data_IF_116758249611
#
_entry.id   IF_116758249611
#
_cell.length_a   1.000
_cell.length_b   1.000
_cell.length_c   1.000
_cell.angle_alpha   90.00
_cell.angle_beta   90.00
_cell.angle_gamma   90.00
#
_symmetry.space_group_name_H-M   'P 1'
#
loop_
_entity.id
_entity.type
_entity.pdbx_description
1 polymer ?
#
# COMPACT_ATOMS: atom_id res chain seq x y z
N UNK A 1 -8.31 -1.09 9.33
CA UNK A 1 -7.20 -0.69 8.46
C UNK A 1 -5.81 -0.84 8.68
N UNK A 2 -5.45 -1.22 9.94
CA UNK A 2 -3.71 -1.41 10.53
C UNK A 2 -3.41 -2.47 10.01
N UNK A 3 -4.61 -3.70 9.60
CA UNK A 3 -4.29 -4.96 9.59
C UNK A 3 -3.07 -5.54 8.28
N UNK A 4 -2.77 -4.71 7.57
CA UNK A 4 -2.25 -5.19 6.44
C UNK A 4 -0.76 -4.19 5.94
N UNK A 5 -0.37 -3.50 6.97
CA UNK A 5 0.58 -2.84 6.87
C UNK A 5 1.89 -3.20 7.96
N UNK A 6 2.24 -4.35 8.66
CA UNK A 6 3.36 -4.87 9.28
C UNK A 6 4.50 -5.60 8.47
N UNK A 7 5.22 -5.17 8.15
CA UNK A 7 6.74 -5.78 7.24
C UNK A 7 6.93 -7.27 7.70
N UNK A 8 6.19 -7.75 8.41
CA UNK A 8 6.62 -9.25 8.89
C UNK A 8 5.08 -10.26 8.46
N UNK A 9 4.30 -9.62 7.55
CA UNK A 9 3.25 -10.62 7.41
C UNK A 9 3.31 -10.72 5.91
N UNK A 10 4.39 -10.18 5.22
CA UNK A 10 4.99 -9.89 4.11
C UNK A 10 5.67 -10.43 2.91
N UNK A 11 5.96 -11.47 2.43
CA UNK A 11 7.29 -11.76 1.68
C UNK A 11 8.24 -11.04 0.81
N UNK A 12 9.30 -11.13 1.21
CA UNK A 12 9.88 -9.03 0.56
C UNK A 12 10.03 -9.54 -0.71
N UNK A 13 9.92 -8.20 -1.17
CA UNK A 13 9.56 -7.50 -2.33
C UNK A 13 10.68 -8.03 -3.45
N UNK A 14 11.81 -7.76 -2.75
CA UNK A 14 13.44 -8.09 -3.18
C UNK A 14 13.44 -9.60 -3.50
N UNK A 15 13.02 -10.74 -3.06
CA UNK A 15 13.04 -12.02 -3.84
C UNK A 15 11.34 -12.32 -4.54
N UNK A 16 10.93 -11.33 -5.16
CA UNK A 16 9.67 -11.81 -5.32
C UNK A 16 8.44 -12.43 -5.04
N UNK A 17 8.46 -11.54 -3.91
CA UNK A 17 6.95 -11.77 -2.89
C UNK A 17 6.24 -10.17 -3.42
N UNK A 18 5.14 -10.20 -3.21
CA UNK A 18 3.86 -9.22 -3.84
C UNK A 18 3.83 -8.37 -2.41
N UNK A 19 4.49 -8.85 -1.33
CA UNK A 19 3.96 -7.91 -0.12
C UNK A 19 2.65 -8.38 0.37
N UNK A 20 2.03 -9.05 -0.01
CA UNK A 20 0.70 -9.46 0.72
C UNK A 20 1.02 -10.40 1.99
N UNK A 21 -0.10 -10.20 3.06
CA UNK A 21 -0.27 -11.24 4.18
C UNK A 21 -0.28 -12.15 4.07
N UNK A 22 0.42 -13.54 4.79
CA UNK A 22 0.63 -14.52 4.31
C UNK A 22 -0.70 -15.16 4.50
N UNK A 23 -1.00 -15.70 3.26
CA UNK A 23 -1.86 -16.22 3.07
C UNK A 23 -2.44 -17.55 3.12
N UNK A 24 -1.52 -18.13 3.98
CA UNK A 24 -1.71 -19.51 4.20
C UNK A 24 -1.73 -19.64 5.60
N UNK A 25 -1.38 -18.44 6.44
CA UNK A 25 -0.96 -18.32 7.64
C UNK A 25 -2.39 -17.79 8.26
N UNK A 26 -2.57 -16.73 7.87
CA UNK A 26 -3.33 -15.85 8.46
C UNK A 26 -5.16 -16.50 8.34
N UNK A 27 -4.96 -17.23 7.24
CA UNK A 27 -7.20 -17.92 7.27
C UNK A 27 -6.67 -18.79 8.64
N UNK A 28 -5.55 -19.99 8.59
CA UNK A 28 -5.65 -20.88 9.61
C UNK A 28 -5.67 -20.24 11.06
N UNK A 29 -4.85 -18.67 11.38
CA UNK A 29 -5.09 -18.32 12.65
C UNK A 29 -6.85 -17.95 12.59
N UNK A 30 -7.30 -17.18 11.57
CA UNK A 30 -8.77 -16.95 11.51
C UNK A 30 -9.69 -18.23 12.10
N UNK A 31 -9.18 -19.64 11.56
CA UNK A 31 -9.84 -20.85 11.69
C UNK A 31 -9.80 -21.23 13.02
N UNK A 32 -8.13 -21.11 13.53
CA UNK A 32 -8.11 -21.29 14.74
C UNK A 32 -8.70 -20.39 15.80
N UNK A 33 -9.15 -19.01 16.00
CA UNK A 33 -9.66 -18.34 16.69
C UNK A 33 -11.07 -18.47 16.48
N UNK A 34 -11.70 -18.94 15.68
CA UNK A 34 -13.09 -19.08 15.53
C UNK A 34 -13.41 -20.69 16.18
N UNK A 35 -12.38 -21.35 15.89
CA UNK A 35 -12.47 -23.19 16.36
C UNK A 35 -12.90 -22.61 18.33
N UNK A 36 -11.30 -22.02 18.60
CA UNK A 36 -11.26 -21.94 20.06
C UNK A 36 -12.29 -20.87 20.79
N UNK A 37 -13.05 -19.95 20.05
CA UNK A 37 -14.18 -19.29 20.47
C UNK A 37 -15.73 -20.58 20.44
N UNK A 38 -15.76 -21.19 19.52
CA UNK A 38 -17.23 -22.09 19.52
C UNK A 38 -16.59 -23.28 20.54
N UNK A 39 -15.40 -23.47 20.83
CA UNK A 39 -14.98 -24.61 22.44
C UNK A 39 -15.03 -23.79 23.72
N UNK A 40 -15.15 -22.71 23.22
CA UNK A 40 -15.08 -21.67 25.01
C UNK A 40 -16.56 -20.96 25.03
N UNK A 41 -17.63 -21.34 24.55
CA UNK A 41 -18.63 -20.70 23.84
C UNK A 41 -19.67 -21.38 24.66
N UNK A 42 -20.58 -20.16 25.09
CA UNK A 42 -22.35 -21.34 25.55
C UNK A 42 -22.07 -22.70 25.02
N UNK A 43 -22.57 -24.20 25.19
CA UNK A 43 -22.98 -25.03 24.64
C UNK A 43 -23.75 -24.92 23.68
N UNK A 44 -24.13 -25.08 22.77
CA UNK A 44 -24.55 -25.18 21.20
C UNK A 44 -24.27 -26.47 19.86
N UNK A 45 -24.77 -26.50 19.44
CA UNK A 45 -24.81 -27.44 18.04
C UNK A 45 -23.05 -27.30 17.32
N UNK A 46 -23.09 -26.08 17.23
CA UNK A 46 -21.35 -25.96 16.55
C UNK A 46 -20.63 -26.18 17.73
N UNK A 47 -21.07 -26.10 19.25
CA UNK A 47 -19.93 -26.98 20.18
C UNK A 47 -19.72 -27.83 20.22
N UNK A 48 -20.96 -28.71 19.75
CA UNK A 48 -21.08 -30.48 20.09
C UNK A 48 -19.88 -30.84 18.74
N UNK A 49 -20.31 -30.37 17.44
CA UNK A 49 -19.81 -30.91 16.54
C UNK A 49 -17.98 -30.37 16.11
N UNK A 50 -18.08 -28.94 17.21
CA UNK A 50 -16.38 -28.86 17.24
C UNK A 50 -15.40 -29.58 18.02
N UNK A 51 -16.31 -30.13 19.10
CA UNK A 51 -15.19 -31.01 20.10
C UNK A 51 -15.53 -32.25 19.43
N UNK A 52 -16.66 -33.34 19.05
CA UNK A 52 -16.56 -33.78 17.98
C UNK A 52 -15.05 -34.03 16.54
N UNK A 53 -15.07 -33.17 16.30
CA UNK A 53 -14.11 -33.05 15.31
C UNK A 53 -12.59 -32.85 15.83
N UNK A 54 -12.29 -31.80 16.57
CA UNK A 54 -11.31 -31.60 17.68
C UNK A 54 -11.03 -33.76 18.30
N UNK A 55 -11.40 -34.21 18.39
CA UNK A 55 -10.99 -35.29 18.75
C UNK A 55 -10.72 -35.82 20.05
N UNK A 56 -9.48 -36.30 20.39
CA UNK A 56 -8.43 -36.79 21.51
C UNK A 56 -7.58 -35.01 21.43
N UNK A 57 -7.25 -33.95 20.55
CA UNK A 57 -6.66 -33.00 20.40
C UNK A 57 -7.76 -32.26 21.64
N UNK A 58 -8.41 -32.11 22.01
CA UNK A 58 -9.46 -31.33 23.12
C UNK A 58 -8.77 -31.20 24.23
N UNK A 59 -7.83 -31.60 24.94
CA UNK A 59 -7.19 -32.15 26.07
C UNK A 59 -5.49 -30.82 25.95
N UNK A 60 -5.07 -30.81 24.79
CA UNK A 60 -4.25 -30.24 23.97
C UNK A 60 -4.34 -28.53 23.83
N UNK A 61 -5.70 -27.89 23.93
CA UNK A 61 -6.29 -27.13 23.59
C UNK A 61 -7.23 -26.43 25.12
N UNK A 62 -6.76 -27.42 26.46
CA UNK A 62 -7.23 -26.65 27.52
C UNK A 62 -8.78 -26.70 27.55
N UNK A 63 -9.39 -27.47 26.92
CA UNK A 63 -11.05 -27.54 26.44
C UNK A 63 -11.32 -28.33 28.17
N UNK A 64 -12.24 -28.25 28.89
CA UNK A 64 -12.35 -29.04 30.17
C UNK A 64 -13.10 -30.47 29.53
N UNK A 65 -12.63 -31.59 30.33
CA UNK A 65 -13.40 -32.89 29.43
C UNK A 65 -14.63 -32.93 30.10
N UNK A 66 -15.63 -33.29 29.41
CA UNK A 66 -16.81 -33.62 30.05
C UNK A 66 -16.85 -34.74 30.73
N UNK A 67 -17.19 -35.11 32.12
CA UNK A 67 -17.43 -36.15 33.08
C UNK A 67 -17.76 -37.54 32.18
N UNK A 68 -18.23 -37.79 31.17
CA UNK A 68 -18.09 -38.37 30.17
C UNK A 68 -17.64 -38.38 28.46
N UNK A 69 -16.49 -39.27 27.86
CA UNK A 69 -15.95 -38.75 26.76
C UNK A 69 -17.33 -39.45 25.68
N UNK A 70 -17.89 -38.67 25.57
CA UNK A 70 -19.19 -37.95 24.29
C UNK A 70 -18.07 -39.11 22.91
N UNK A 71 -19.29 -38.71 21.93
CA UNK A 71 -18.35 -39.61 20.45
C UNK A 71 -17.34 -38.62 20.03
N UNK A 72 -16.37 -39.15 19.44
CA UNK A 72 -15.00 -37.77 18.91
C UNK A 72 -14.68 -38.54 17.73
N UNK A 73 -14.06 -37.76 17.07
CA UNK A 73 -13.28 -38.32 15.53
C UNK A 73 -12.24 -38.69 15.86
N UNK A 74 -11.89 -40.20 15.26
CA UNK A 74 -10.46 -40.50 15.81
C UNK A 74 -9.31 -40.28 14.95
N UNK A 75 -9.50 -39.93 14.09
CA UNK A 75 -8.61 -38.61 13.31
C UNK A 75 -9.32 -37.50 12.82
N UNK A 76 -9.12 -36.50 13.24
CA UNK A 76 -9.19 -35.06 13.36
C UNK A 76 -9.50 -34.69 11.74
N UNK A 77 -10.20 -34.07 11.12
CA UNK A 77 -10.34 -33.41 9.61
C UNK A 77 -8.72 -32.49 9.58
N UNK A 78 -8.30 -32.67 8.55
CA UNK A 78 -7.20 -31.79 7.48
C UNK A 78 -7.36 -30.36 8.26
N UNK A 79 -8.61 -29.93 8.49
CA UNK A 79 -8.21 -28.12 8.40
C UNK A 79 -8.49 -28.20 9.92
N UNK A 80 -8.85 -28.77 10.97
CA UNK A 80 -8.76 -28.99 12.19
C UNK A 80 -7.60 -29.12 12.85
N UNK A 81 -6.97 -30.29 12.21
CA UNK A 81 -5.31 -30.52 12.72
C UNK A 81 -4.51 -29.37 12.36
N UNK A 82 -4.85 -28.88 10.90
CA UNK A 82 -3.52 -27.70 10.97
C UNK A 82 -3.59 -26.54 11.95
N UNK A 83 -5.22 -26.15 12.50
CA UNK A 83 -5.78 -25.33 13.40
C UNK A 83 -4.64 -25.89 14.58
N UNK A 84 -4.85 -26.96 14.79
CA UNK A 84 -3.98 -27.76 16.09
C UNK A 84 -2.82 -27.50 16.06
N UNK A 85 -2.17 -27.75 15.11
CA UNK A 85 -0.72 -27.77 15.30
C UNK A 85 -0.43 -26.16 15.09
N UNK A 86 -0.65 -25.54 14.42
CA UNK A 86 -0.79 -24.14 14.91
C UNK A 86 -0.98 -23.52 16.00
N UNK A 87 -2.01 -23.89 16.88
CA UNK A 87 -2.17 -23.67 18.21
C UNK A 87 -0.75 -24.33 19.37
N UNK A 88 -0.31 -25.27 18.65
CA UNK A 88 0.73 -25.72 19.63
C UNK A 88 2.11 -24.70 19.53
N UNK A 89 2.32 -24.63 18.09
CA UNK A 89 3.18 -23.85 17.79
C UNK A 89 2.93 -22.28 18.29
N UNK A 90 2.11 -21.65 18.97
CA UNK A 90 1.43 -20.65 19.32
C UNK A 90 2.08 -20.62 20.90
N UNK A 91 1.40 -21.65 21.68
CA UNK A 91 1.72 -21.97 22.71
C UNK A 91 3.19 -21.93 23.17
N UNK A 92 4.06 -22.95 22.27
CA UNK A 92 5.51 -23.00 22.71
C UNK A 92 6.16 -21.70 22.20
N UNK A 93 5.80 -20.51 21.33
CA UNK A 93 6.92 -19.38 20.98
C UNK A 93 6.00 -17.77 21.75
N UNK A 94 4.79 -17.96 22.29
CA UNK A 94 3.98 -16.65 23.04
C UNK A 94 3.09 -17.38 24.09
N UNK A 95 3.57 -18.12 25.11
CA UNK A 95 2.56 -18.60 25.84
C UNK A 95 1.41 -17.72 26.71
N UNK A 96 1.99 -16.62 26.53
CA UNK A 96 1.32 -15.19 27.51
C UNK A 96 0.13 -15.30 26.52
N UNK A 97 0.22 -15.22 25.55
CA UNK A 97 -0.95 -14.66 24.73
C UNK A 97 -2.13 -15.20 24.10
N UNK A 98 -3.14 -14.55 24.91
CA UNK A 98 -4.83 -15.51 24.44
C UNK A 98 -5.19 -15.84 23.15
N UNK A 99 -5.13 -16.43 22.27
CA UNK A 99 -5.04 -16.85 20.65
C UNK A 99 -6.70 -16.01 20.76
N UNK A 100 -7.35 -16.32 21.57
CA UNK A 100 -8.87 -15.82 21.24
C UNK A 100 -8.92 -14.06 21.33
N UNK A 101 -8.28 -13.77 22.16
CA UNK A 101 -8.70 -12.52 22.33
C UNK A 101 -7.37 -11.13 21.73
N UNK A 102 -6.14 -11.76 21.11
CA UNK A 102 -5.17 -11.26 20.29
C UNK A 102 -5.61 -10.77 18.97
N UNK A 103 -5.14 -9.88 18.58
CA UNK A 103 -5.52 -10.28 17.13
C UNK A 103 -4.38 -10.50 15.80
N UNK A 104 -5.19 -11.41 15.02
CA UNK A 104 -4.98 -12.40 14.37
C UNK A 104 -3.38 -11.89 13.48
N UNK A 105 -3.59 -10.73 13.43
CA UNK A 105 -2.09 -9.97 12.76
C UNK A 105 -0.92 -10.01 13.62
N UNK A 106 -1.42 -9.77 15.05
CA UNK A 106 -0.10 -10.00 16.15
C UNK A 106 0.35 -11.72 15.75
N UNK A 107 -0.65 -12.42 16.16
CA UNK A 107 -0.63 -14.06 16.07
C UNK A 107 0.12 -14.33 14.98
N UNK A 108 -0.34 -13.56 13.89
CA UNK A 108 0.51 -13.92 12.36
C UNK A 108 2.30 -13.42 12.61
N UNK A 109 2.39 -12.62 13.04
CA UNK A 109 3.47 -12.09 12.94
C UNK A 109 4.62 -13.00 14.22
N UNK A 110 4.24 -13.04 15.43
CA UNK A 110 4.49 -13.88 16.30
C UNK A 110 5.11 -15.37 15.34
N UNK A 111 4.19 -16.00 14.56
CA UNK A 111 4.63 -17.26 14.22
C UNK A 111 5.35 -16.84 12.99
N UNK A 112 5.64 -16.15 12.14
CA UNK A 112 6.78 -15.71 11.41
C UNK A 112 7.81 -14.90 11.29
N UNK A 113 8.16 -14.35 12.67
CA UNK A 113 9.06 -13.68 13.45
C UNK A 113 10.31 -14.25 13.06
N UNK A 114 10.22 -15.62 13.63
CA UNK A 114 11.52 -16.87 13.33
C UNK A 114 11.74 -16.91 12.22
N UNK A 115 11.61 -16.42 11.23
CA UNK A 115 11.99 -16.60 9.91
C UNK A 115 12.26 -15.65 9.04
N UNK A 116 12.43 -14.60 9.64
CA UNK A 116 12.72 -12.88 9.02
C UNK A 116 13.81 -12.35 9.59
N UNK A 117 14.63 -12.71 8.58
CA UNK A 117 16.07 -11.69 8.51
C UNK A 117 15.84 -9.99 9.51
N UNK A 118 16.61 -9.38 10.02
CA UNK A 118 16.65 -8.24 10.84
C UNK A 118 16.42 -7.17 9.58
N UNK A 119 16.92 -7.25 8.78
CA UNK A 119 16.82 -7.05 7.17
C UNK A 119 15.78 -6.33 6.79
N UNK A 120 14.97 -7.59 6.55
CA UNK A 120 13.47 -7.58 5.95
C UNK A 120 12.10 -6.63 7.03
N UNK A 121 12.50 -6.20 8.02
CA UNK A 121 11.67 -5.43 8.92
C UNK A 121 11.97 -4.31 8.51
N UNK A 122 13.45 -3.55 8.60
CA UNK A 122 13.58 -2.42 8.21
C UNK A 122 12.75 -1.63 6.59
N UNK A 123 12.94 -2.82 5.90
CA UNK A 123 12.45 -2.30 4.31
C UNK A 123 10.89 -2.07 3.91
N UNK A 124 10.08 -2.41 5.40
CA UNK A 124 8.85 -2.40 5.17
C UNK A 124 8.23 -0.76 5.06
N UNK A 125 8.77 -0.38 4.55
CA UNK A 125 8.16 1.51 4.64
C UNK A 125 7.03 1.02 4.24
N UNK A 126 5.96 1.52 5.82
CA UNK A 126 4.08 1.80 5.82
C UNK A 126 3.75 2.51 4.79
N UNK A 127 3.21 2.16 3.61
CA UNK A 127 2.68 2.96 2.30
C UNK A 127 1.23 3.46 3.48
N UNK A 128 0.82 4.63 3.18
CA UNK A 128 -0.39 5.11 4.01
C UNK A 128 -1.47 5.18 3.20
N UNK A 129 -1.91 4.19 3.75
CA UNK A 129 -3.23 3.82 2.36
C UNK A 129 -4.49 5.02 2.77
N UNK A 130 -4.56 5.27 3.41
CA UNK A 130 -5.36 6.94 3.10
C UNK A 130 -5.06 7.86 2.29
N UNK A 131 -3.98 7.28 1.55
CA UNK A 131 -3.19 8.27 0.36
C UNK A 131 -3.89 7.40 -0.93
N UNK A 132 -4.39 6.79 -1.08
CA UNK A 132 -5.02 6.33 -2.06
C UNK A 132 -6.78 6.08 -2.21
N UNK A 133 -6.99 6.25 -1.33
CA UNK A 133 -8.97 6.79 -0.99
C UNK A 133 -9.02 7.88 -0.92
N UNK A 134 -8.29 8.81 -1.49
CA UNK A 134 -8.45 10.34 -1.25
C UNK A 134 -9.88 11.03 -2.80
N UNK A 135 -10.72 10.80 -2.63
CA UNK A 135 -12.02 11.07 -3.22
C UNK A 135 -11.31 12.32 -4.60
N UNK A 136 -10.45 13.22 -3.92
CA UNK A 136 -10.26 14.28 -4.29
C UNK A 136 -9.06 13.87 -5.68
N UNK A 137 -8.90 12.56 -5.96
CA UNK A 137 -7.78 12.38 -7.01
C UNK A 137 -8.59 11.54 -7.94
N UNK A 138 -8.09 12.10 -9.58
CA UNK A 138 -8.89 11.41 -10.59
C UNK A 138 -8.49 10.05 -10.85
N UNK A 139 -9.34 9.10 -11.33
CA UNK A 139 -8.82 7.58 -11.62
C UNK A 139 -7.85 7.13 -11.84
N UNK A 140 -7.24 7.98 -13.04
CA UNK A 140 -6.09 6.81 -13.31
C UNK A 140 -5.17 7.50 -12.37
N UNK A 141 -5.09 8.68 -11.68
CA UNK A 141 -3.56 8.77 -10.32
C UNK A 141 -4.01 8.13 -9.31
N UNK A 142 -5.50 7.67 -9.41
CA UNK A 142 -5.26 6.80 -7.84
C UNK A 142 -4.80 5.56 -7.95
N UNK A 143 -5.08 4.72 -9.78
CA UNK A 143 -4.64 3.25 -9.78
C UNK A 143 -2.97 3.62 -10.15
N UNK A 144 -2.49 4.62 -10.82
CA UNK A 144 -1.28 5.13 -10.67
C UNK A 144 -0.91 4.77 -9.13
N UNK A 145 -1.12 5.75 -8.24
CA UNK A 145 -0.62 5.77 -6.76
C UNK A 145 -0.45 4.73 -5.71
N UNK A 146 -1.92 3.60 -6.19
CA UNK A 146 -1.80 2.59 -6.21
C UNK A 146 -0.72 1.52 -6.59
N UNK A 147 -1.11 1.26 -7.42
CA UNK A 147 0.33 0.34 -8.29
C UNK A 147 1.68 0.81 -7.92
N UNK A 148 1.98 2.45 -7.65
CA UNK A 148 3.17 2.61 -7.16
C UNK A 148 3.67 2.16 -5.58
N UNK A 149 2.47 2.17 -4.75
CA UNK A 149 2.49 2.39 -3.66
C UNK A 149 2.66 0.60 -2.82
N UNK A 150 1.78 -0.17 -4.24
CA UNK A 150 2.35 -1.66 -3.73
C UNK A 150 3.90 -2.24 -4.62
N UNK A 151 4.45 -0.79 -5.23
CA UNK A 151 5.59 -1.08 -5.88
C UNK A 151 5.34 -2.35 -7.07
N UNK A 152 4.22 -1.98 -7.74
CA UNK A 152 4.04 -3.60 -8.78
C UNK A 152 3.77 -2.77 -10.33
N UNK A 153 4.71 -0.96 -10.23
CA UNK A 153 4.62 -0.92 -11.35
C UNK A 153 5.83 -1.88 -12.23
N UNK A 154 5.42 -1.30 -13.86
CA UNK A 154 6.64 -2.33 -14.17
C UNK A 154 8.04 -1.28 -14.61
N UNK A 155 9.10 -1.41 -13.37
CA UNK A 155 10.10 -0.96 -13.39
C UNK A 155 11.15 -2.12 -13.59
N UNK A 156 12.45 -1.50 -14.57
CA UNK A 156 13.56 -2.46 -14.96
C UNK A 156 14.11 -3.53 -14.14
N UNK A 157 14.25 -2.98 -12.76
CA UNK A 157 14.81 -3.86 -11.53
C UNK A 157 13.22 -5.03 -11.33
N UNK A 158 12.09 -5.12 -11.55
CA UNK A 158 11.20 -6.02 -11.15
C UNK A 158 11.15 -6.18 -12.59
N UNK A 159 11.16 -6.07 -13.94
CA UNK A 159 11.30 -6.42 -15.34
C UNK A 159 11.86 -7.89 -15.35
N UNK A 160 13.34 -7.15 -14.76
CA UNK A 160 14.49 -8.09 -14.52
C UNK A 160 14.42 -9.49 -13.94
N UNK A 161 13.64 -9.24 -12.78
CA UNK A 161 13.46 -10.42 -11.99
C UNK A 161 12.28 -10.98 -12.36
N UNK A 162 11.50 -10.66 -13.40
CA UNK A 162 10.81 -12.11 -14.17
C UNK A 162 10.84 -12.30 -15.46
N UNK A 163 12.29 -12.15 -15.85
CA UNK A 163 12.68 -12.33 -16.68
C UNK A 163 12.50 -11.96 -17.99
N UNK A 164 11.48 -10.74 -17.81
CA UNK A 164 11.04 -10.06 -18.96
C UNK A 164 11.98 -9.02 -19.72
N UNK A 165 13.32 -8.19 -18.80
CA UNK A 165 13.84 -7.09 -19.10
C UNK A 165 15.29 -8.00 -19.46
N UNK A 166 16.17 -7.45 -19.79
CA UNK A 166 17.87 -8.19 -20.04
C UNK A 166 18.51 -7.34 -19.18
N UNK A 167 18.16 -6.55 -18.59
CA UNK A 167 18.96 -5.27 -17.66
C UNK A 167 18.31 -4.73 -16.42
N UNK A 168 18.76 -4.06 -15.65
CA UNK A 168 17.59 -3.02 -14.60
C UNK A 168 17.94 -1.67 -14.32
N UNK A 169 18.61 -1.65 -16.12
CA UNK A 169 19.20 0.10 -15.97
C UNK A 169 18.29 1.35 -16.24
N UNK A 170 18.27 2.33 -16.01
CA UNK A 170 17.27 3.15 -16.30
C UNK A 170 17.55 3.47 -17.62
N UNK A 171 16.54 3.56 -18.49
CA UNK A 171 16.85 4.27 -20.03
C UNK A 171 17.11 5.56 -20.37
N UNK A 172 16.99 6.15 -19.30
CA UNK A 172 17.34 8.13 -19.20
C UNK A 172 18.99 8.01 -18.12
N UNK A 173 19.27 7.36 -17.09
CA UNK A 173 20.13 7.76 -16.78
C UNK A 173 21.51 5.97 -16.62
N UNK A 174 21.03 5.28 -16.32
CA UNK A 174 22.01 3.87 -16.78
C UNK A 174 21.86 3.16 -15.24
N UNK A 175 21.53 4.19 -14.43
CA UNK A 175 21.32 3.68 -12.71
C UNK A 175 20.09 2.63 -12.47
N UNK A 176 20.33 1.74 -11.72
CA UNK A 176 19.48 0.42 -11.57
C UNK A 176 18.17 1.35 -11.45
N UNK A 177 17.21 0.73 -12.02
CA UNK A 177 15.43 1.43 -12.30
C UNK A 177 14.84 0.75 -11.12
N UNK A 178 14.49 1.20 -10.02
CA UNK A 178 13.31 1.17 -8.86
C UNK A 178 12.07 2.17 -9.37
N UNK A 179 11.10 1.87 -8.89
CA UNK A 179 10.01 3.03 -8.71
C UNK A 179 10.38 4.28 -8.01
N UNK A 180 11.01 4.01 -7.00
CA UNK A 180 11.37 5.52 -6.47
C UNK A 180 12.77 6.06 -7.00
N UNK A 181 13.46 5.55 -8.31
CA UNK A 181 14.54 6.01 -8.96
C UNK A 181 13.76 6.62 -10.22
N UNK A 182 12.95 5.43 -10.77
CA UNK A 182 11.97 6.47 -11.92
C UNK A 182 11.20 7.83 -11.39
N UNK A 183 10.68 7.98 -10.23
CA UNK A 183 9.86 9.29 -9.57
C UNK A 183 10.98 10.12 -8.54
N UNK A 184 12.24 9.95 -8.37
CA UNK A 184 12.81 11.00 -7.34
C UNK A 184 14.48 10.90 -7.85
N UNK A 185 14.82 9.85 -7.97
CA UNK A 185 16.42 9.49 -7.71
C UNK A 185 16.79 9.92 -9.41
N UNK A 186 16.00 9.76 -10.51
CA UNK A 186 16.36 9.55 -11.61
C UNK A 186 16.67 11.07 -11.88
N UNK A 187 17.64 11.60 -12.61
CA UNK A 187 17.91 12.86 -13.24
C UNK A 187 17.18 13.11 -14.12
N UNK A 188 16.24 13.01 -14.92
CA UNK A 188 14.79 13.69 -15.17
C UNK A 188 14.11 14.18 -14.24
N UNK A 189 13.62 13.23 -13.30
CA UNK A 189 13.26 13.50 -12.09
C UNK A 189 13.76 14.65 -10.97
N UNK A 190 15.10 14.48 -10.77
CA UNK A 190 15.51 15.68 -10.07
C UNK A 190 15.61 17.46 -10.93
N UNK A 191 15.38 17.09 -12.04
CA UNK A 191 15.56 18.46 -12.54
C UNK A 191 14.20 18.65 -12.62
N UNK A 192 13.22 17.76 -13.05
CA UNK A 192 11.85 17.80 -12.90
C UNK A 192 11.16 18.77 -11.56
N UNK A 193 11.81 17.68 -10.25
CA UNK A 193 11.63 18.27 -9.33
C UNK A 193 12.33 19.68 -8.90
N UNK A 194 13.35 20.31 -8.86
CA UNK A 194 13.83 21.43 -8.91
C UNK A 194 12.65 22.43 -9.30
N UNK A 195 12.48 22.25 -10.61
CA UNK A 195 11.49 23.14 -11.48
C UNK A 195 10.21 23.39 -10.78
N UNK A 196 9.28 22.16 -10.00
CA UNK A 196 7.99 22.37 -9.35
C UNK A 196 8.32 22.55 -7.75
N UNK A 197 9.59 22.55 -7.00
CA UNK A 197 9.62 23.03 -6.16
C UNK A 197 9.65 24.64 -6.47
N UNK A 198 10.49 25.38 -7.13
CA UNK A 198 10.62 26.73 -7.31
C UNK A 198 9.43 26.87 -7.93
N UNK A 199 8.53 26.53 -9.12
CA UNK A 199 6.91 26.96 -9.55
C UNK A 199 6.23 27.03 -7.93
N UNK A 200 5.99 26.16 -7.35
CA UNK A 200 5.25 25.83 -5.99
C UNK A 200 5.61 26.13 -4.83
N UNK A 201 6.46 26.89 -4.70
CA UNK A 201 7.35 27.26 -3.63
C UNK A 201 6.75 26.53 -1.66
N UNK A 202 6.55 27.64 -0.95
CA UNK A 202 5.53 27.20 -0.03
C UNK A 202 4.47 26.08 0.38
N UNK A 203 4.28 25.22 -0.90
CA UNK A 203 3.43 23.98 -0.82
C UNK A 203 4.16 22.64 -0.15
N UNK A 204 5.36 22.84 0.20
CA UNK A 204 6.60 21.94 0.49
C UNK A 204 6.73 20.64 0.04
N UNK A 205 6.85 20.66 -1.35
CA UNK A 205 7.03 19.77 -2.21
C UNK A 205 8.47 19.67 -1.77
N UNK A 206 9.53 20.16 -1.38
CA UNK A 206 11.05 19.74 -0.94
C UNK A 206 11.14 19.03 0.55
N UNK A 207 9.91 18.82 1.49
CA UNK A 207 9.66 18.20 2.57
C UNK A 207 9.19 16.86 2.03
N UNK A 208 8.46 16.67 1.14
CA UNK A 208 7.71 15.64 0.02
C UNK A 208 8.95 14.84 -0.15
N UNK A 209 10.13 15.27 -0.96
CA UNK A 209 11.27 14.85 -1.55
C UNK A 209 11.99 14.77 -0.43
N UNK A 210 12.67 15.27 0.84
CA UNK A 210 13.34 14.52 1.31
C UNK A 210 13.06 13.59 2.44
N UNK A 211 11.90 13.87 3.16
CA UNK A 211 10.86 12.80 3.89
C UNK A 211 9.91 11.99 3.58
N UNK A 212 9.97 12.03 2.34
CA UNK A 212 8.26 10.90 2.19
C UNK A 212 6.99 11.78 2.01
N UNK A 213 6.92 12.63 3.61
CA UNK A 213 5.74 13.68 4.39
C UNK A 213 4.72 14.13 2.94
N UNK A 214 3.76 13.67 2.65
CA UNK A 214 2.96 15.02 2.06
C UNK A 214 2.53 15.95 2.62
N UNK A 215 2.82 17.39 1.85
CA UNK A 215 1.90 18.47 2.84
C UNK A 215 0.81 18.16 2.89
N UNK A 216 0.07 18.83 4.14
CA UNK A 216 -1.56 19.27 3.86
C UNK A 216 -1.98 20.11 2.75
N UNK A 217 -3.18 19.84 2.18
CA UNK A 217 -3.71 20.13 1.30
C UNK A 217 -4.11 19.29 0.12
N UNK A 218 -5.20 19.78 -0.71
CA UNK A 218 -5.68 18.57 -1.50
C UNK A 218 -5.10 18.96 -2.78
N UNK A 219 -4.73 20.60 -3.38
CA UNK A 219 -3.93 20.78 -4.43
C UNK A 219 -2.48 20.10 -4.78
N UNK A 220 -1.80 20.34 -3.10
CA UNK A 220 -0.58 19.60 -3.27
C UNK A 220 -0.61 17.92 -3.30
N UNK A 221 -1.37 17.54 -2.88
CA UNK A 221 -1.33 16.14 -3.66
C UNK A 221 -2.03 15.62 -4.82
N UNK A 222 -3.11 16.35 -5.11
CA UNK A 222 -2.98 16.63 -6.38
C UNK A 222 -1.77 16.72 -7.67
N UNK A 223 -0.88 17.91 -7.15
CA UNK A 223 0.24 18.41 -7.56
C UNK A 223 1.31 17.36 -7.66
N UNK A 224 1.49 16.20 -6.36
CA UNK A 224 2.97 15.69 -6.11
C UNK A 224 2.13 14.06 -7.28
N UNK A 225 1.11 13.47 -6.98
CA UNK A 225 0.36 12.63 -7.70
C UNK A 225 0.69 12.75 -9.21
N UNK A 226 -0.03 13.88 -9.51
CA UNK A 226 0.26 14.63 -10.85
C UNK A 226 1.71 14.53 -11.76
N UNK A 227 2.06 14.82 -10.68
CA UNK A 227 4.09 14.84 -11.10
C UNK A 227 4.93 13.81 -11.04
N UNK A 228 4.54 12.93 -10.55
CA UNK A 228 4.76 11.28 -10.11
C UNK A 228 4.54 10.27 -11.54
N UNK A 229 3.24 10.59 -11.71
CA UNK A 229 2.60 9.71 -12.66
C UNK A 229 3.32 10.32 -14.59
N UNK A 230 3.52 11.88 -14.45
CA UNK A 230 4.13 12.31 -15.77
C UNK A 230 5.43 11.80 -15.75
N UNK A 231 6.58 12.01 -14.62
CA UNK A 231 7.84 11.43 -14.51
C UNK A 231 7.88 10.15 -15.16
N UNK A 232 6.60 9.17 -14.33
CA UNK A 232 6.40 7.78 -14.78
C UNK A 232 6.19 7.41 -16.49
N UNK A 233 4.99 8.17 -16.60
CA UNK A 233 4.89 8.16 -18.47
C UNK A 233 5.84 8.62 -18.94
N UNK A 234 6.86 9.31 -18.54
CA UNK A 234 7.71 10.29 -19.71
C UNK A 234 8.94 8.56 -19.53
N UNK A 235 9.36 8.10 -18.41
CA UNK A 235 10.11 7.05 -18.37
C UNK A 235 9.85 5.70 -19.04
N UNK A 236 8.47 5.52 -19.39
CA UNK A 236 7.35 4.52 -19.97
C UNK A 236 7.92 4.75 -21.79
N UNK A 237 7.24 6.30 -21.83
CA UNK A 237 7.95 6.46 -23.27
C UNK A 237 9.06 5.96 -23.76
N UNK A 238 10.68 6.23 -22.76
CA UNK A 238 11.73 6.09 -23.00
C UNK A 238 12.09 5.13 -23.57
N UNK A 239 11.46 4.22 -22.83
CA UNK A 239 11.75 2.46 -22.63
C UNK A 239 10.94 1.88 -24.45
N UNK A 240 9.67 2.56 -24.59
CA UNK A 240 9.18 2.10 -25.70
C UNK A 240 10.15 2.63 -26.95
N UNK A 241 10.31 3.63 -26.59
CA UNK A 241 11.16 4.37 -27.77
C UNK A 241 12.69 3.70 -27.97
N UNK A 242 13.16 2.83 -26.82
CA UNK A 242 14.52 2.58 -26.96
C UNK A 242 15.61 4.33 -26.62
N UNK A 243 14.89 5.37 -26.07
CA UNK A 243 15.74 6.27 -26.22
C UNK A 243 15.41 7.41 -25.11
N UNK A 244 16.65 8.02 -24.68
CA UNK A 244 16.57 9.14 -23.51
C UNK A 244 15.77 9.91 -24.19
N UNK A 245 14.81 10.40 -22.66
CA UNK A 245 13.71 11.62 -22.67
C UNK A 245 14.08 12.04 -21.55
N UNK A 246 14.81 12.49 -22.05
CA UNK A 246 15.31 13.90 -20.60
C UNK A 246 14.72 15.54 -21.11
N UNK A 247 14.01 15.92 -22.08
CA UNK A 247 13.34 17.44 -21.99
C UNK A 247 13.05 17.48 -21.26
N UNK A 248 12.73 18.61 -20.77
CA UNK A 248 12.12 18.80 -19.16
C UNK A 248 10.58 19.74 -19.67
N UNK A 249 10.80 20.34 -21.09
CA UNK A 249 9.57 21.42 -21.95
C UNK A 249 7.99 20.27 -21.52
N UNK A 250 8.65 18.71 -22.18
CA UNK A 250 6.96 18.07 -22.45
C UNK A 250 6.63 17.87 -21.02
N UNK A 251 7.29 17.53 -20.58
CA UNK A 251 7.20 17.22 -18.54
C UNK A 251 6.49 18.07 -18.50
N UNK A 252 6.48 19.36 -18.46
CA UNK A 252 5.74 20.19 -17.19
C UNK A 252 4.65 21.05 -18.40
N UNK A 253 4.68 20.65 -19.92
CA UNK A 253 3.02 20.99 -20.23
C UNK A 253 2.45 19.52 -20.22
N UNK A 254 2.59 18.67 -20.12
CA UNK A 254 1.56 17.39 -19.53
C UNK A 254 1.21 17.65 -18.27
N UNK A 255 2.11 17.83 -17.40
CA UNK A 255 1.91 18.46 -15.69
C UNK A 255 0.37 19.52 -16.37
N UNK A 256 0.74 20.84 -16.47
CA UNK A 256 0.23 21.29 -16.77
C UNK A 256 -1.12 21.03 -17.29
N UNK A 257 -1.28 20.21 -18.45
CA UNK A 257 -2.43 19.80 -18.83
C UNK A 257 -3.16 18.92 -18.06
N UNK A 258 -2.42 17.73 -17.56
CA UNK A 258 -3.45 16.95 -16.68
C UNK A 258 -3.74 17.56 -15.41
N UNK A 259 -2.81 18.52 -14.49
CA UNK A 259 -3.57 19.75 -13.65
C UNK A 259 -4.83 20.85 -13.89
N UNK A 260 -5.10 21.08 -15.25
CA UNK A 260 -5.90 22.08 -15.53
C UNK A 260 -7.17 21.26 -16.42
N UNK A 261 -6.65 19.54 -16.56
CA UNK A 261 -7.58 18.92 -16.87
C UNK A 261 -8.64 18.44 -15.51
N UNK A 262 -7.65 18.38 -14.61
CA UNK A 262 -8.36 18.14 -13.62
C UNK A 262 -9.12 19.08 -12.75
N UNK A 263 -8.61 20.02 -12.88
CA UNK A 263 -9.42 21.98 -12.83
C UNK A 263 -10.76 21.93 -12.83
N UNK A 264 -10.86 21.57 -14.12
CA UNK A 264 -11.78 21.57 -15.46
C UNK A 264 -13.55 20.64 -14.65
N UNK A 265 -12.65 19.62 -14.22
CA UNK A 265 -13.78 18.50 -13.45
C UNK A 265 -14.29 19.29 -12.28
N UNK A 266 -13.21 19.86 -11.80
CA UNK A 266 -13.40 20.21 -10.09
C UNK A 266 -14.13 21.22 -10.12
N UNK A 267 -14.32 22.07 -11.09
CA UNK A 267 -15.39 23.42 -11.30
C UNK A 267 -17.13 22.89 -11.38
N UNK A 268 -17.34 21.67 -11.82
CA UNK A 268 -18.76 20.82 -11.23
C UNK A 268 -18.65 21.11 -9.61
N UNK A 269 -17.57 20.60 -8.97
CA UNK A 269 -17.84 20.81 -7.38
C UNK A 269 -17.70 22.54 -7.26
N UNK A 270 -17.02 23.06 -7.52
CA UNK A 270 -17.33 24.53 -7.38
C UNK A 270 -18.61 25.10 -7.47
N UNK A 271 -20.07 25.06 -8.16
CA UNK A 271 -20.95 24.54 -8.93
C UNK A 271 -22.03 24.05 -7.79
N UNK A 272 -21.62 23.00 -7.23
CA UNK A 272 -22.05 22.21 -5.94
C UNK A 272 -21.70 22.63 -4.66
N UNK A 273 -20.52 22.97 -4.76
CA UNK A 273 -19.94 23.32 -2.96
C UNK A 273 -20.31 25.20 -3.02
N UNK A 274 -20.56 25.77 -4.20
CA UNK A 274 -20.30 26.94 -3.53
C UNK A 274 -19.38 27.72 -3.61
N UNK A 275 -18.48 28.82 -3.89
CA UNK A 275 -17.30 29.46 -3.92
C UNK A 275 -16.85 29.46 -2.51
N UNK A 276 -17.13 29.77 -1.31
CA UNK A 276 -16.53 29.55 -0.13
C UNK A 276 -16.42 28.16 0.44
N UNK A 277 -17.04 27.45 0.44
CA UNK A 277 -16.47 25.83 0.67
C UNK A 277 -15.56 25.26 -0.47
N UNK A 278 -15.40 25.72 -1.86
CA UNK A 278 -14.88 25.69 -2.75
C UNK A 278 -13.41 25.82 -1.97
N UNK A 279 -13.15 27.27 -1.79
CA UNK A 279 -11.94 28.12 -1.56
C UNK A 279 -11.43 27.62 -0.18
N UNK A 280 -12.12 27.10 0.86
CA UNK A 280 -11.91 26.18 2.33
C UNK A 280 -11.19 24.74 1.98
N UNK A 281 -11.68 24.44 0.97
CA UNK A 281 -10.77 23.00 0.33
C UNK A 281 -9.73 23.24 -0.47
N UNK A 282 -9.60 23.89 -1.22
CA UNK A 282 -8.62 24.24 -2.26
C UNK A 282 -7.74 25.37 -2.38
N UNK A 283 -8.07 25.93 -1.64
CA UNK A 283 -7.31 27.62 -1.44
C UNK A 283 -5.69 26.94 -1.09
N UNK A 284 -5.51 27.57 -2.48
CA UNK A 284 -3.77 27.71 -2.11
C UNK A 284 -3.13 29.31 -3.10
N UNK A 285 -2.30 29.70 -3.09
CA UNK A 285 -1.54 31.06 -3.82
C UNK A 285 -1.19 30.50 -5.38
N UNK A 286 -1.52 29.43 -5.71
CA UNK A 286 -2.07 29.08 -7.27
C UNK A 286 -3.22 28.48 -7.67
N UNK A 287 -4.11 28.68 -6.92
CA UNK A 287 -5.52 28.66 -7.49
C UNK A 287 -6.31 29.91 -6.88
N UNK A 288 -6.99 30.37 -8.38
CA UNK A 288 -7.81 31.86 -8.08
C UNK A 288 -9.22 31.28 -9.04
N UNK A 289 -10.47 31.29 -8.46
CA UNK A 289 -11.28 31.81 -8.95
C UNK A 289 -11.39 32.63 -9.62
N UNK A 290 -12.20 32.73 -11.15
CA UNK A 290 -12.59 34.17 -11.77
C UNK A 290 -13.28 34.14 -12.56
N UNK A 291 -14.46 34.21 -12.63
CA UNK A 291 -15.92 33.88 -13.49
C UNK A 291 -16.25 32.71 -13.67
N UNK A 292 -16.14 32.29 -12.46
CA UNK A 292 -16.74 30.73 -12.05
C UNK A 292 -15.76 29.64 -12.36
N UNK A 293 -14.43 29.89 -13.35
CA UNK A 293 -13.52 29.08 -13.40
C UNK A 293 -12.33 29.27 -12.52
N UNK A 294 -11.44 28.21 -13.03
CA UNK A 294 -10.32 27.96 -11.59
C UNK A 294 -9.03 28.50 -12.80
N UNK A 295 -8.42 29.31 -12.20
CA UNK A 295 -7.26 29.54 -12.98
C UNK A 295 -6.06 29.15 -12.46
N UNK A 296 -5.04 28.60 -13.04
CA UNK A 296 -4.20 27.90 -12.57
C UNK A 296 -2.96 28.93 -12.43
N UNK A 297 -2.07 29.52 -11.84
CA UNK A 297 -0.78 29.98 -11.74
C UNK A 297 0.49 29.13 -11.79
N UNK A 298 0.97 29.03 -13.08
CA UNK A 298 2.16 28.23 -13.01
C UNK A 298 3.26 29.39 -13.50
N UNK A 299 4.19 29.62 -12.89
CA UNK A 299 4.85 31.04 -13.45
C UNK A 299 6.02 30.57 -14.27
N UNK A 300 6.41 29.47 -14.43
CA UNK A 300 7.97 28.63 -15.30
C UNK A 300 7.01 28.76 -16.63
N UNK A 301 5.76 28.50 -16.37
CA UNK A 301 5.07 28.26 -18.22
C UNK A 301 4.26 29.30 -18.43
N UNK A 302 4.55 30.36 -17.88
CA UNK A 302 3.37 31.52 -17.85
C UNK A 302 4.31 32.67 -18.47
N UNK A 303 5.62 32.53 -18.34
CA UNK A 303 6.61 33.64 -18.34
C UNK A 303 7.67 32.69 -19.54
N UNK A 304 6.94 32.16 -19.94
CA UNK A 304 8.17 32.06 -21.34
C UNK A 304 6.94 31.65 -22.66
#
# INVERSE_FOLDING_TARGET
>A
TELVTRPVVCLPRERGGWGFPCVDIAPTVLQLKTMLKILRDEPGPARSLALYFVGHSRRDLGVESPSSPGPCAETPPPDYRRAIQLFKRLEERAPQLDVVETPTARLTEVLLEPQISATQVELGDSFSWSRLTSSYLPGHLRDFEWQRGWGVLPSKDRLLRWGVSRTDECPNCGNRETNVHAVKECVVARTFWRVIRTSFHGLGVGLYLLRGRYPPGVFVRLLLATAEYVLWRNRCCAVRQARRSRALWPLLWRLRRELVGHLVVVEEQLFFLGEQEFLRRWSCRYLSVRDSRIELRFRYLDNL
#
